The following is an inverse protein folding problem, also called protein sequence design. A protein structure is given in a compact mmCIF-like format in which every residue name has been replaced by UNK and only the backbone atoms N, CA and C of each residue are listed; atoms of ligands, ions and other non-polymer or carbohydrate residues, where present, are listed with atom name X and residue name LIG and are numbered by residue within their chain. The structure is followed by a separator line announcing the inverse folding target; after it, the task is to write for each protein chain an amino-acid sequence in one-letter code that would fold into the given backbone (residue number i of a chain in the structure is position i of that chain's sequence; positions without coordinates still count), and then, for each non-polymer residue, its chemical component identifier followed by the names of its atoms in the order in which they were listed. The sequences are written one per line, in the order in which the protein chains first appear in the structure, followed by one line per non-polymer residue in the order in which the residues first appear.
data_IF_757479555436
#
_entry.id   IF_757479555436
#
_cell.length_a   1.000
_cell.length_b   1.000
_cell.length_c   1.000
_cell.angle_alpha   90.00
_cell.angle_beta   90.00
_cell.angle_gamma   90.00
#
_symmetry.space_group_name_H-M   'P 1'
#
loop_
_entity.id
_entity.type
_entity.pdbx_description
1 polymer ?
#
# COMPACT_ATOMS: atom_id res chain seq x y z
N UNK A 1 0.46 -43.92 41.03
CA UNK A 1 -0.29 -45.09 39.84
C UNK A 1 -0.90 -44.32 39.28
N UNK A 2 -2.29 -43.45 39.15
CA UNK A 2 -2.79 -42.58 38.63
C UNK A 2 -2.66 -42.23 37.48
N UNK A 3 -1.65 -41.24 37.86
CA UNK A 3 -0.48 -40.04 37.00
C UNK A 3 -0.22 -40.64 35.66
N UNK A 4 0.60 -41.48 35.91
CA UNK A 4 1.58 -42.68 34.83
C UNK A 4 0.60 -43.12 33.80
N UNK A 5 -0.74 -43.41 34.21
CA UNK A 5 -1.57 -44.17 33.40
C UNK A 5 -2.34 -42.81 32.60
N UNK A 6 -2.60 -42.02 32.90
CA UNK A 6 -2.98 -40.69 31.69
C UNK A 6 -2.32 -40.13 31.56
N UNK A 7 -0.67 -40.27 31.96
CA UNK A 7 0.63 -39.65 30.72
C UNK A 7 0.40 -40.69 29.80
N UNK A 8 0.61 -41.94 30.07
CA UNK A 8 1.09 -42.98 29.25
C UNK A 8 -0.40 -42.87 28.30
N UNK A 9 -1.59 -42.65 28.59
CA UNK A 9 -2.67 -42.48 27.44
C UNK A 9 -3.24 -41.47 26.74
N UNK A 10 -2.76 -40.32 27.01
CA UNK A 10 -2.22 -39.07 26.21
C UNK A 10 -1.21 -39.43 25.44
N UNK A 11 0.22 -40.01 25.81
CA UNK A 11 1.20 -40.76 24.79
C UNK A 11 0.70 -40.80 23.45
N UNK A 12 -0.19 -42.02 24.00
CA UNK A 12 -0.96 -43.09 22.87
C UNK A 12 -1.87 -42.37 22.17
N UNK A 13 -2.33 -41.59 22.69
CA UNK A 13 -3.38 -41.07 21.67
C UNK A 13 -2.60 -40.04 20.70
N UNK A 14 -1.55 -39.44 21.15
CA UNK A 14 -1.35 -38.31 20.16
C UNK A 14 -0.21 -39.09 19.16
N UNK A 15 0.16 -40.43 19.23
CA UNK A 15 0.70 -41.38 18.53
C UNK A 15 -0.02 -41.82 17.41
N UNK A 16 -1.58 -41.98 17.78
CA UNK A 16 -2.28 -42.54 16.89
C UNK A 16 -2.71 -41.21 15.97
N UNK A 17 -2.71 -40.24 16.50
CA UNK A 17 -3.49 -38.86 15.01
C UNK A 17 -2.07 -38.77 14.66
N UNK A 18 -1.02 -38.77 15.32
CA UNK A 18 0.06 -38.49 13.90
C UNK A 18 0.35 -39.60 12.83
N UNK A 19 0.13 -41.06 13.57
CA UNK A 19 -0.06 -41.74 12.24
C UNK A 19 -1.20 -41.66 10.97
N UNK A 20 -2.51 -41.38 12.04
CA UNK A 20 -3.57 -40.76 11.04
C UNK A 20 -3.44 -39.95 9.75
N UNK A 21 -2.39 -38.29 10.52
CA UNK A 21 -1.93 -37.83 9.72
C UNK A 21 -1.17 -37.84 8.59
N UNK A 22 -0.25 -38.85 9.02
CA UNK A 22 0.38 -39.18 7.84
C UNK A 22 0.04 -40.24 6.50
N UNK A 23 -1.13 -41.10 6.53
CA UNK A 23 -2.11 -41.78 6.26
C UNK A 23 -2.97 -41.08 4.98
N UNK A 24 -3.63 -39.55 5.42
CA UNK A 24 -4.17 -39.00 4.90
C UNK A 24 -2.87 -38.68 3.60
N UNK A 25 -4.27 -39.26 2.76
CA UNK A 25 -4.09 -38.57 1.04
C UNK A 25 -3.98 -36.94 1.05
N UNK A 26 -3.06 -36.35 1.28
CA UNK A 26 -2.49 -35.23 1.01
C UNK A 26 -2.19 -34.62 -0.49
N UNK A 27 -3.49 -34.81 -1.35
CA UNK A 27 -3.44 -34.09 -2.79
C UNK A 27 -3.42 -32.75 -2.34
N UNK A 28 -2.33 -31.98 -3.08
CA UNK A 28 -2.16 -30.67 -3.03
C UNK A 28 -3.42 -30.14 -4.06
N UNK A 29 -3.74 -28.77 -3.66
CA UNK A 29 -4.97 -28.21 -4.39
C UNK A 29 -4.04 -28.05 -5.72
N UNK A 30 -4.86 -28.77 -6.74
CA UNK A 30 -4.62 -28.85 -8.50
C UNK A 30 -5.13 -27.68 -9.03
N UNK A 31 -4.57 -26.38 -9.23
CA UNK A 31 -5.40 -25.77 -9.71
C UNK A 31 -5.34 -25.75 -11.12
N UNK A 32 -6.31 -25.77 -11.46
CA UNK A 32 -7.00 -25.98 -13.05
C UNK A 32 -5.39 -24.95 -13.85
N UNK A 33 -5.06 -25.96 -14.30
CA UNK A 33 -4.27 -25.16 -15.24
C UNK A 33 -5.51 -24.16 -16.40
N UNK A 34 -5.52 -22.80 -16.29
CA UNK A 34 -5.88 -22.17 -16.65
C UNK A 34 -4.48 -22.32 -18.48
N UNK A 35 -5.40 -22.65 -19.25
CA UNK A 35 -5.00 -22.69 -20.49
C UNK A 35 -4.89 -21.17 -20.95
N UNK A 36 -3.58 -20.55 -20.68
CA UNK A 36 -3.52 -18.71 -21.42
C UNK A 36 -3.42 -19.08 -22.28
N UNK A 37 -4.30 -19.31 -23.25
CA UNK A 37 -4.83 -18.37 -24.37
C UNK A 37 -4.59 -17.40 -24.28
N UNK A 38 -3.16 -17.13 -25.39
CA UNK A 38 -2.29 -15.95 -25.13
C UNK A 38 -3.16 -15.11 -25.84
N UNK A 39 -3.53 -13.74 -25.87
CA UNK A 39 -4.87 -13.14 -26.53
C UNK A 39 -3.82 -13.19 -28.12
N UNK A 40 -4.80 -13.75 -29.11
CA UNK A 40 -4.59 -13.39 -30.47
C UNK A 40 -4.07 -12.50 -30.86
N UNK A 41 -2.97 -11.80 -31.44
CA UNK A 41 -2.31 -10.97 -31.42
C UNK A 41 -3.43 -10.39 -33.01
N UNK A 42 -5.03 -9.79 -32.35
CA UNK A 42 -5.95 -9.57 -33.71
C UNK A 42 -4.67 -8.59 -34.24
N UNK A 43 -4.36 -8.41 -35.57
CA UNK A 43 -4.29 -7.19 -36.01
C UNK A 43 -5.56 -6.45 -36.23
N UNK A 44 -4.82 -5.10 -35.34
CA UNK A 44 -6.21 -4.35 -35.75
C UNK A 44 -5.83 -4.19 -37.53
N UNK A 45 -7.36 -3.93 -37.54
CA UNK A 45 -7.57 -3.31 -38.76
C UNK A 45 -6.95 -2.04 -38.85
N UNK A 46 -5.97 -1.61 -39.45
CA UNK A 46 -5.39 0.00 -39.37
C UNK A 46 -6.58 0.57 -39.09
N UNK A 47 -6.93 1.46 -38.03
CA UNK A 47 -8.26 2.51 -38.14
C UNK A 47 -7.39 3.44 -38.88
N UNK A 48 -8.31 4.38 -39.72
CA UNK A 48 -7.48 5.14 -40.65
C UNK A 48 -7.07 5.81 -39.37
N UNK A 49 -5.44 6.47 -39.49
CA UNK A 49 -4.91 7.21 -38.80
C UNK A 49 -5.95 8.65 -39.29
N UNK A 50 -6.44 9.44 -38.68
CA UNK A 50 -7.13 10.99 -39.00
C UNK A 50 -5.85 11.10 -38.97
N UNK A 51 -5.47 12.04 -40.22
CA UNK A 51 -4.20 12.76 -40.36
C UNK A 51 -4.44 13.97 -39.14
N UNK A 52 -3.76 13.92 -38.28
CA UNK A 52 -3.78 14.77 -37.76
C UNK A 52 -2.55 15.66 -38.60
N UNK A 53 -2.35 17.00 -38.20
CA UNK A 53 -1.79 18.10 -39.15
C UNK A 53 -0.47 17.64 -38.34
N UNK A 54 1.18 17.37 -39.25
CA UNK A 54 2.01 17.39 -39.02
C UNK A 54 2.02 18.29 -37.29
N UNK A 55 2.31 17.65 -36.70
CA UNK A 55 2.64 18.45 -35.17
C UNK A 55 4.20 18.71 -35.65
N UNK A 56 3.95 20.09 -35.40
CA UNK A 56 5.33 21.20 -35.81
C UNK A 56 6.31 20.62 -34.91
N UNK A 57 7.43 20.79 -35.78
CA UNK A 57 9.01 20.30 -35.00
C UNK A 57 9.21 20.50 -33.72
N UNK A 58 8.69 21.96 -33.80
CA UNK A 58 8.84 22.94 -32.21
C UNK A 58 8.10 22.36 -30.95
N UNK A 59 6.62 22.17 -31.25
CA UNK A 59 5.66 21.32 -30.58
C UNK A 59 5.97 19.83 -30.22
N UNK A 60 6.59 19.31 -31.03
CA UNK A 60 7.29 17.70 -30.66
C UNK A 60 8.41 17.69 -29.52
N UNK A 61 9.12 19.22 -29.83
CA UNK A 61 10.41 19.25 -28.89
C UNK A 61 9.79 20.12 -27.35
N UNK A 62 8.96 20.90 -27.73
CA UNK A 62 8.45 21.49 -26.30
C UNK A 62 7.61 20.77 -25.65
N UNK A 63 7.10 19.63 -25.90
CA UNK A 63 6.13 18.78 -25.16
C UNK A 63 7.64 17.58 -25.03
N UNK A 64 8.40 17.32 -25.40
CA UNK A 64 9.62 16.19 -24.63
C UNK A 64 10.42 16.41 -23.61
N UNK A 65 9.50 16.08 -22.46
CA UNK A 65 10.74 15.97 -21.20
C UNK A 65 11.90 15.62 -21.02
N UNK A 66 12.77 15.31 -22.10
CA UNK A 66 13.94 15.23 -22.31
C UNK A 66 14.79 16.40 -23.23
N UNK A 67 13.66 17.48 -23.87
CA UNK A 67 14.55 18.53 -24.34
C UNK A 67 15.66 19.39 -23.17
N UNK A 68 16.62 19.67 -24.08
CA UNK A 68 17.80 21.06 -23.39
C UNK A 68 17.05 22.20 -22.59
N UNK A 69 16.32 22.76 -23.39
CA UNK A 69 15.45 23.97 -23.18
C UNK A 69 14.67 23.73 -22.32
N UNK A 70 14.02 22.24 -21.29
CA UNK A 70 13.22 22.42 -20.15
C UNK A 70 13.54 22.94 -19.35
N UNK A 71 12.34 24.21 -18.57
CA UNK A 71 12.25 24.75 -17.57
C UNK A 71 11.56 24.17 -16.58
N UNK A 72 11.62 23.51 -15.03
CA UNK A 72 11.40 22.63 -14.25
C UNK A 72 9.86 23.40 -13.83
N UNK A 73 9.01 22.58 -13.98
CA UNK A 73 7.78 23.85 -12.87
C UNK A 73 7.96 23.95 -12.04
N UNK A 74 7.52 25.75 -11.87
CA UNK A 74 7.97 26.26 -11.00
C UNK A 74 7.26 25.76 -9.55
N UNK A 75 6.24 24.92 -9.71
CA UNK A 75 5.40 24.66 -8.02
C UNK A 75 5.80 23.04 -8.01
N UNK A 76 6.28 22.36 -7.12
CA UNK A 76 6.40 21.48 -6.63
C UNK A 76 4.97 20.61 -6.06
N UNK A 77 4.68 19.53 -6.74
CA UNK A 77 3.46 18.99 -6.46
C UNK A 77 4.06 18.01 -4.88
N UNK A 78 3.35 18.74 -3.56
CA UNK A 78 3.57 18.55 -2.38
C UNK A 78 1.66 17.18 -2.33
N UNK A 79 2.14 15.98 -1.99
CA UNK A 79 1.19 15.26 -1.62
C UNK A 79 0.45 15.93 -0.64
N UNK A 80 -1.32 16.03 -0.48
CA UNK A 80 -1.85 16.43 1.15
C UNK A 80 -1.56 15.82 1.96
N UNK A 81 -1.25 16.47 2.96
CA UNK A 81 -1.15 14.95 4.04
C UNK A 81 0.10 15.02 4.87
N UNK A 82 0.88 15.80 5.79
CA UNK A 82 2.14 16.02 6.09
C UNK A 82 1.86 15.45 7.61
N UNK A 83 2.66 14.63 8.01
CA UNK A 83 2.63 14.13 9.51
C UNK A 83 3.79 14.66 10.30
N UNK A 84 3.42 15.67 11.13
CA UNK A 84 4.06 16.06 12.32
C UNK A 84 4.73 15.80 13.76
N UNK A 85 3.35 15.08 13.93
CA UNK A 85 3.77 14.13 15.55
C UNK A 85 3.13 12.85 15.57
N UNK A 86 2.64 12.13 16.66
CA UNK A 86 2.41 10.76 16.54
C UNK A 86 2.20 11.02 18.41
N UNK A 87 1.26 10.58 18.89
CA UNK A 87 1.40 10.56 20.53
C UNK A 87 0.97 8.96 20.35
N UNK A 88 0.95 8.60 21.43
CA UNK A 88 0.25 7.20 21.93
C UNK A 88 -0.04 7.05 23.55
N UNK A 89 -1.43 6.89 23.64
CA UNK A 89 -1.93 7.55 25.08
C UNK A 89 -1.87 5.99 26.23
N UNK A 90 -1.48 6.12 26.98
CA UNK A 90 -1.26 5.02 27.87
C UNK A 90 -2.66 4.09 27.83
N UNK A 91 -3.87 4.21 27.41
CA UNK A 91 -5.21 3.65 27.04
C UNK A 91 -5.00 2.64 25.85
N UNK A 92 -3.91 2.94 24.90
CA UNK A 92 -3.57 2.30 23.50
C UNK A 92 -3.71 2.85 22.70
N UNK A 93 -4.66 4.77 22.60
CA UNK A 93 -5.60 5.39 21.86
C UNK A 93 -4.25 6.10 21.41
N UNK A 94 -3.77 5.98 20.09
CA UNK A 94 -3.05 6.54 19.16
C UNK A 94 -3.63 7.93 18.55
N UNK A 95 -2.67 9.16 18.20
CA UNK A 95 -2.87 9.72 17.65
C UNK A 95 -2.71 10.82 16.93
N UNK A 96 -2.47 11.36 15.81
CA UNK A 96 -1.82 11.55 14.61
C UNK A 96 -1.98 13.84 14.65
N UNK A 97 -0.67 14.00 14.27
CA UNK A 97 -1.21 15.40 14.21
C UNK A 97 -0.70 15.09 12.74
N UNK A 98 -1.61 16.24 11.93
CA UNK A 98 -1.46 15.79 10.17
C UNK A 98 -2.34 17.03 9.63
N UNK A 99 -1.47 17.89 8.65
CA UNK A 99 -1.59 18.98 7.84
C UNK A 99 -2.13 18.64 6.47
N UNK A 100 -3.63 18.68 6.53
CA UNK A 100 -3.82 17.94 4.99
C UNK A 100 -5.29 18.67 5.09
N UNK A 101 -5.74 19.73 5.55
CA UNK A 101 -7.08 20.54 5.29
C UNK A 101 -6.36 22.01 4.71
N UNK A 102 -6.14 21.83 3.06
CA UNK A 102 -5.68 23.76 2.85
C UNK A 102 -6.26 25.03 3.87
N UNK A 103 -7.70 24.75 3.53
CA UNK A 103 -8.18 25.80 4.12
C UNK A 103 -8.02 25.82 5.97
N UNK A 104 -7.81 24.90 6.91
CA UNK A 104 -7.11 24.93 8.04
C UNK A 104 -5.66 25.40 8.10
N UNK A 105 -5.18 26.23 8.92
CA UNK A 105 -3.52 26.59 8.65
C UNK A 105 -2.75 25.93 9.78
N UNK A 106 -2.27 25.05 9.39
CA UNK A 106 -1.11 24.05 10.26
C UNK A 106 -1.74 22.94 10.47
N UNK A 107 -1.73 21.71 12.02
CA UNK A 107 -1.62 20.15 11.47
C UNK A 107 -2.84 20.69 12.70
N UNK A 108 -3.64 19.41 11.95
CA UNK A 108 -4.98 18.87 12.71
C UNK A 108 -4.75 17.58 13.81
N UNK A 109 -5.49 17.11 14.92
CA UNK A 109 -5.38 16.05 15.61
C UNK A 109 -6.49 15.03 15.02
N UNK A 110 -6.04 13.87 14.37
CA UNK A 110 -6.87 12.75 13.88
C UNK A 110 -6.20 11.70 14.51
N UNK A 111 -7.49 10.74 14.84
CA UNK A 111 -7.50 9.18 15.24
C UNK A 111 -7.80 8.02 14.51
N UNK A 112 -7.53 6.66 14.53
CA UNK A 112 -7.66 5.76 13.52
C UNK A 112 -9.41 6.01 13.36
N UNK A 113 -9.57 6.26 12.16
CA UNK A 113 -11.02 6.07 11.37
C UNK A 113 -11.52 7.47 11.11
N UNK A 114 -10.67 8.31 11.44
CA UNK A 114 -10.79 10.27 10.81
C UNK A 114 -10.50 9.76 9.68
N UNK A 115 -10.73 10.58 8.83
CA UNK A 115 -10.67 10.94 7.09
C UNK A 115 -9.89 11.88 7.52
N UNK A 116 -8.66 12.10 6.40
CA UNK A 116 -7.84 12.90 6.14
C UNK A 116 -7.83 12.94 4.45
N UNK A 117 -7.45 13.85 3.47
CA UNK A 117 -8.14 14.44 2.49
C UNK A 117 -8.53 13.17 1.74
N UNK A 118 -9.84 12.56 2.33
CA UNK A 118 -10.65 12.23 1.49
C UNK A 118 -10.39 10.32 1.61
N UNK A 119 -9.34 9.98 2.55
CA UNK A 119 -9.45 8.76 3.01
C UNK A 119 -8.76 8.50 4.21
N UNK A 120 -9.67 7.36 5.07
CA UNK A 120 -9.79 6.66 6.76
C UNK A 120 -8.29 6.11 6.66
N UNK A 121 -7.73 6.42 8.07
CA UNK A 121 -6.73 6.03 8.49
C UNK A 121 -7.32 5.23 9.12
N UNK A 122 -6.26 4.25 8.88
CA UNK A 122 -6.40 2.41 9.16
C UNK A 122 -5.33 1.93 10.22
N UNK A 123 -4.48 2.54 10.57
CA UNK A 123 -3.47 2.71 11.51
C UNK A 123 -2.70 3.46 11.84
N UNK A 124 -1.97 3.67 13.07
CA UNK A 124 -1.45 4.96 13.53
C UNK A 124 0.26 4.21 14.43
N UNK A 125 1.15 4.00 13.98
CA UNK A 125 1.97 3.39 14.41
C UNK A 125 3.12 4.57 15.26
N UNK A 126 4.07 4.08 15.91
CA UNK A 126 5.32 4.73 16.31
C UNK A 126 6.02 5.88 15.17
N UNK A 127 5.87 5.75 14.23
CA UNK A 127 6.33 6.66 12.82
C UNK A 127 5.35 6.73 11.97
N UNK A 128 4.56 6.19 11.69
CA UNK A 128 4.01 6.15 10.60
C UNK A 128 2.71 6.31 10.62
N UNK A 129 1.21 6.48 9.72
CA UNK A 129 -0.14 6.73 9.71
C UNK A 129 -0.09 6.46 8.32
N UNK A 130 -0.96 5.32 8.25
CA UNK A 130 -1.61 4.47 7.09
C UNK A 130 -2.78 5.09 6.61
N UNK A 131 -3.54 5.20 5.43
CA UNK A 131 -4.40 6.06 5.18
C UNK A 131 -5.03 5.01 3.86
N UNK A 132 -5.95 4.55 3.84
CA UNK A 132 -7.03 3.77 3.13
C UNK A 132 -7.22 4.37 1.37
N UNK A 133 -6.82 4.18 0.66
CA UNK A 133 -7.13 5.35 -0.61
C UNK A 133 -7.64 4.28 -1.45
N UNK A 134 -8.69 4.42 -2.33
CA UNK A 134 -8.77 4.30 -3.53
C UNK A 134 -7.93 3.24 -4.70
N UNK A 135 -7.13 3.81 -4.38
CA UNK A 135 -5.75 3.18 -5.18
C UNK A 135 -4.87 2.00 -4.15
N UNK A 136 -5.15 2.31 -3.45
CA UNK A 136 -4.38 1.30 -2.24
C UNK A 136 -3.72 2.13 -1.00
N UNK A 137 -2.96 1.44 -0.48
CA UNK A 137 -2.52 2.29 0.70
C UNK A 137 -1.62 3.07 0.72
N UNK A 138 -1.78 3.99 1.56
CA UNK A 138 -0.43 5.15 1.55
C UNK A 138 -0.40 5.63 2.87
N UNK A 139 0.94 5.24 3.18
CA UNK A 139 1.94 5.50 4.32
C UNK A 139 2.64 7.00 4.72
N UNK A 140 1.94 7.97 5.50
CA UNK A 140 2.56 8.76 5.96
C UNK A 140 3.86 8.95 6.62
N UNK A 141 4.67 9.10 6.50
CA UNK A 141 5.66 9.78 7.54
C UNK A 141 6.40 10.27 8.27
N UNK A 142 6.02 10.18 9.46
CA UNK A 142 6.89 11.52 10.51
C UNK A 142 7.78 11.94 10.27
N UNK A 143 7.66 13.37 9.58
CA UNK A 143 8.70 14.00 9.74
C UNK A 143 10.09 13.94 10.29
N UNK A 144 11.44 13.71 10.23
CA UNK A 144 12.72 13.72 10.65
C UNK A 144 12.87 15.41 10.57
N UNK A 145 12.78 15.96 11.54
CA UNK A 145 13.71 17.10 12.16
C UNK A 145 15.03 17.40 12.02
N UNK A 146 15.35 17.35 11.01
CA UNK A 146 16.95 17.95 10.45
C UNK A 146 17.19 18.70 11.65
N UNK A 147 18.01 18.45 12.73
CA UNK A 147 18.23 19.54 13.69
C UNK A 147 19.35 20.41 12.99
N UNK A 148 18.94 21.71 12.88
CA UNK A 148 20.30 22.16 12.06
C UNK A 148 21.45 22.34 13.48
N UNK A 149 22.21 21.42 12.96
CA UNK A 149 23.88 21.95 14.08
C UNK A 149 24.22 23.26 14.20
N UNK A 150 24.12 23.72 15.15
CA UNK A 150 25.02 25.42 15.15
C UNK A 150 26.46 25.15 14.64
#
# INVERSE_FOLDING_TARGET
MRLLRVLYGSSAGFALVAVGLQLAPTAPPRAPASESVAPGISHATERPVPTAPPATYATIVSTNIFSTDRVPPRVRFTPPGRLYGITIGASGTATALIDADPDIPGAEIYHIGDVVAGAPIVDITDSTVVLAQPSGQRVLHLQRSSRRQP
#
